data_IF_691783993112
#
_entry.id   IF_691783993112
#
_cell.length_a   1.000
_cell.length_b   1.000
_cell.length_c   1.000
_cell.angle_alpha   90.00
_cell.angle_beta   90.00
_cell.angle_gamma   90.00
#
_symmetry.space_group_name_H-M   'P 1'
#
loop_
_entity.id
_entity.type
_entity.pdbx_description
1 polymer ?
#
# COMPACT_ATOMS: atom_id res chain seq x y z
N UNK A 1 -6.16 63.92 -42.64
CA UNK A 1 -6.14 66.16 -41.73
C UNK A 1 -5.84 64.95 -40.23
N UNK A 2 -4.78 64.83 -40.11
CA UNK A 2 -3.98 66.27 -39.27
C UNK A 2 -4.80 66.80 -37.80
N UNK A 3 -4.21 66.21 -36.77
CA UNK A 3 -3.61 67.35 -35.83
C UNK A 3 -3.44 66.57 -34.32
N UNK A 4 -2.64 66.19 -33.87
CA UNK A 4 -1.07 67.25 -33.29
C UNK A 4 -1.22 67.34 -32.01
N UNK A 5 -0.62 66.65 -31.03
CA UNK A 5 -0.06 67.05 -30.08
C UNK A 5 -0.41 67.95 -28.88
N UNK A 6 -0.58 67.69 -27.74
CA UNK A 6 0.12 68.46 -26.50
C UNK A 6 0.45 67.82 -25.24
N UNK A 7 1.73 67.98 -25.11
CA UNK A 7 2.19 67.32 -23.85
C UNK A 7 2.28 68.23 -22.94
N UNK A 8 1.70 68.04 -21.09
CA UNK A 8 1.59 68.61 -20.40
C UNK A 8 2.47 68.19 -19.42
N UNK A 9 3.86 68.12 -18.42
CA UNK A 9 4.96 68.08 -17.67
C UNK A 9 3.94 68.80 -16.53
N UNK A 10 3.47 68.46 -15.46
CA UNK A 10 3.34 69.32 -13.94
C UNK A 10 4.11 68.02 -12.73
N UNK A 11 5.30 68.84 -12.94
CA UNK A 11 6.33 68.54 -11.72
C UNK A 11 5.75 68.66 -10.30
N UNK A 12 5.00 67.70 -9.57
CA UNK A 12 5.00 67.56 -7.92
C UNK A 12 6.17 66.98 -7.36
N UNK A 13 6.55 67.30 -5.81
CA UNK A 13 7.72 67.15 -5.53
C UNK A 13 7.35 65.72 -4.76
N UNK A 14 8.30 65.29 -4.33
CA UNK A 14 8.18 63.85 -3.61
C UNK A 14 8.25 64.18 -1.94
N UNK A 15 7.36 63.96 -1.03
CA UNK A 15 6.82 64.03 0.19
C UNK A 15 7.82 62.42 0.53
N UNK A 16 8.72 62.40 1.65
CA UNK A 16 9.59 61.47 2.12
C UNK A 16 8.34 60.76 3.08
N UNK A 17 7.80 59.74 2.73
CA UNK A 17 7.26 58.45 3.11
C UNK A 17 8.25 58.03 4.35
N UNK A 18 7.95 57.70 5.77
CA UNK A 18 9.16 57.29 6.41
C UNK A 18 8.75 55.70 6.03
N UNK A 19 9.44 54.73 5.64
CA UNK A 19 9.59 53.47 5.39
C UNK A 19 9.64 52.83 7.00
N UNK A 20 8.53 51.61 6.93
CA UNK A 20 8.00 51.40 8.73
C UNK A 20 9.13 50.22 8.73
N UNK A 21 9.44 49.89 9.73
CA UNK A 21 10.62 48.47 10.09
C UNK A 21 10.12 47.75 9.80
N UNK A 22 8.69 47.20 9.74
CA UNK A 22 8.21 45.78 9.09
C UNK A 22 8.70 45.62 7.79
N UNK A 23 8.78 46.36 6.84
CA UNK A 23 9.27 46.05 5.35
C UNK A 23 10.77 44.99 4.91
N UNK A 24 11.56 44.95 6.33
CA UNK A 24 12.41 44.24 6.13
C UNK A 24 12.67 42.74 6.59
N UNK A 25 11.50 42.65 6.80
CA UNK A 25 11.00 41.13 7.04
C UNK A 25 10.69 39.94 5.35
N UNK A 26 10.61 41.37 4.41
CA UNK A 26 9.49 40.55 3.18
C UNK A 26 10.35 40.26 2.18
N UNK A 27 11.94 40.38 2.15
CA UNK A 27 12.39 40.12 1.43
C UNK A 27 13.23 38.91 1.44
N UNK A 28 13.11 37.71 1.52
CA UNK A 28 13.02 36.32 1.56
C UNK A 28 13.73 36.11 -0.09
N UNK A 29 15.04 36.23 -0.02
CA UNK A 29 16.13 35.61 -1.47
C UNK A 29 15.50 34.69 -1.57
N UNK A 30 15.34 33.68 -2.96
CA UNK A 30 14.81 32.35 -3.25
C UNK A 30 16.14 31.87 -2.77
N UNK A 31 15.85 30.97 -1.83
CA UNK A 31 16.47 29.60 -1.50
C UNK A 31 16.88 28.83 -2.45
N UNK A 32 18.02 28.69 -3.14
CA UNK A 32 18.00 27.91 -4.23
C UNK A 32 18.02 26.54 -3.48
N UNK A 33 16.90 25.58 -3.34
CA UNK A 33 17.29 24.32 -3.03
C UNK A 33 17.65 23.26 -3.84
N UNK A 34 19.54 23.55 -2.94
CA UNK A 34 20.25 22.87 -3.73
C UNK A 34 20.08 21.32 -3.40
N UNK A 35 19.78 19.94 -4.37
CA UNK A 35 19.31 19.29 -4.35
C UNK A 35 20.66 18.72 -3.83
N UNK A 36 20.10 18.13 -2.23
CA UNK A 36 21.54 17.03 -1.68
C UNK A 36 21.17 15.85 -2.45
N UNK A 37 21.85 16.08 -4.00
CA UNK A 37 21.98 14.79 -4.50
C UNK A 37 23.59 14.48 -4.32
N UNK A 38 24.30 13.45 -3.43
CA UNK A 38 25.53 13.00 -3.32
C UNK A 38 25.90 13.84 -2.10
N UNK A 39 25.99 14.32 -1.00
CA UNK A 39 26.56 13.74 0.22
C UNK A 39 26.41 12.84 0.53
N UNK A 40 27.86 12.40 0.84
CA UNK A 40 28.04 10.97 1.40
C UNK A 40 27.82 11.29 2.92
N UNK A 41 26.60 10.75 3.14
CA UNK A 41 26.47 10.81 4.37
C UNK A 41 27.43 10.14 5.41
N UNK A 42 28.36 10.54 6.06
CA UNK A 42 29.41 9.21 6.73
C UNK A 42 28.43 9.29 7.92
N UNK A 43 28.17 8.71 7.90
CA UNK A 43 27.01 8.82 9.37
C UNK A 43 27.99 7.97 10.58
N UNK A 44 28.81 8.20 11.03
CA UNK A 44 29.24 7.87 12.28
C UNK A 44 28.11 7.25 13.33
N UNK A 45 28.75 6.19 12.78
CA UNK A 45 28.04 4.92 13.78
C UNK A 45 28.36 4.71 15.13
N UNK A 46 27.99 5.34 15.90
CA UNK A 46 28.32 5.09 17.14
C UNK A 46 27.76 2.71 17.66
N UNK A 47 28.59 2.47 18.24
CA UNK A 47 28.83 0.91 18.05
C UNK A 47 27.32 0.88 19.04
N UNK A 48 26.10 -0.16 18.15
CA UNK A 48 24.82 -0.45 19.19
C UNK A 48 24.06 0.26 18.62
N UNK A 49 24.02 1.50 18.42
CA UNK A 49 22.78 2.09 17.40
C UNK A 49 22.38 1.10 16.28
N UNK A 50 20.60 0.98 16.51
CA UNK A 50 20.22 -0.21 15.41
C UNK A 50 20.22 1.12 14.01
N UNK A 51 20.86 0.42 13.07
CA UNK A 51 20.70 1.27 11.54
C UNK A 51 19.40 0.61 11.02
N UNK A 52 18.49 1.63 10.57
CA UNK A 52 17.25 1.16 9.47
C UNK A 52 17.11 1.93 8.19
N UNK A 53 16.96 1.33 7.17
CA UNK A 53 16.83 1.25 5.63
C UNK A 53 16.21 2.97 5.72
N UNK A 54 16.56 3.49 4.63
CA UNK A 54 16.17 4.81 4.75
C UNK A 54 14.72 4.97 4.26
N UNK A 55 13.94 5.92 4.01
CA UNK A 55 12.55 6.25 4.12
C UNK A 55 12.11 6.62 2.71
N UNK A 56 12.48 6.63 1.72
CA UNK A 56 12.41 6.96 0.64
C UNK A 56 12.03 5.65 -0.12
N UNK A 57 10.48 5.83 -0.94
CA UNK A 57 10.02 5.23 -1.99
C UNK A 57 10.51 3.95 -2.66
N UNK A 58 11.81 4.40 -3.21
CA UNK A 58 13.09 3.66 -4.03
C UNK A 58 13.58 2.59 -2.66
N UNK A 59 13.55 2.88 -1.91
CA UNK A 59 14.35 2.41 -0.43
C UNK A 59 13.42 1.51 0.06
N UNK A 60 12.13 1.41 -0.19
CA UNK A 60 10.52 0.92 0.15
C UNK A 60 10.65 -0.28 -0.90
N UNK A 61 10.60 0.36 -1.87
CA UNK A 61 10.09 -0.71 -2.96
C UNK A 61 11.85 -1.72 -2.74
N UNK A 62 12.90 -1.49 -2.95
CA UNK A 62 13.78 -2.21 -3.09
C UNK A 62 14.48 -3.13 -2.07
N UNK A 63 13.83 -2.46 -0.93
CA UNK A 63 14.60 -3.61 1.03
C UNK A 63 13.44 -3.93 1.44
N UNK A 64 11.98 -3.17 0.85
CA UNK A 64 10.65 -3.80 1.69
C UNK A 64 10.12 -5.07 0.43
N UNK A 65 9.27 -4.47 -0.68
CA UNK A 65 8.97 -5.20 -1.46
C UNK A 65 8.92 -6.24 -2.15
N UNK A 66 10.35 -5.84 -3.03
CA UNK A 66 11.05 -6.35 -3.62
C UNK A 66 11.75 -7.54 -2.87
N UNK A 67 12.34 -7.56 -1.55
CA UNK A 67 13.73 -8.39 -1.18
C UNK A 67 12.47 -9.20 0.18
N UNK A 68 11.03 -8.79 0.52
CA UNK A 68 11.04 -9.17 1.59
C UNK A 68 9.56 -9.96 1.26
N UNK A 69 9.54 -11.52 1.43
CA UNK A 69 8.55 -12.24 0.83
C UNK A 69 7.20 -12.24 1.28
N UNK A 70 7.39 -11.52 2.56
CA UNK A 70 6.07 -11.32 3.52
C UNK A 70 5.30 -10.07 2.86
N UNK A 71 5.79 -8.93 2.94
CA UNK A 71 5.70 -7.87 2.52
C UNK A 71 4.72 -7.95 1.08
N UNK A 72 5.67 -8.76 0.28
CA UNK A 72 5.21 -8.72 -1.27
C UNK A 72 4.02 -9.45 -1.03
N UNK A 73 3.57 -10.64 -0.48
CA UNK A 73 2.38 -11.82 -0.29
C UNK A 73 1.31 -10.84 0.35
N UNK A 74 1.54 -10.21 1.65
CA UNK A 74 0.43 -9.27 1.82
C UNK A 74 -0.20 -8.50 1.26
N UNK A 75 1.46 -7.50 0.34
CA UNK A 75 0.24 -6.46 -0.68
C UNK A 75 -0.55 -6.88 -1.63
N UNK A 76 0.57 -8.07 -2.41
CA UNK A 76 -0.14 -8.95 -3.82
C UNK A 76 -1.71 -9.61 -3.40
N UNK A 77 -1.61 -10.10 -1.54
CA UNK A 77 -2.97 -10.87 -1.68
C UNK A 77 -4.05 -9.78 -1.45
N UNK A 78 -3.88 -8.26 -0.66
CA UNK A 78 -4.54 -7.41 -0.41
C UNK A 78 -5.20 -7.08 -1.83
N UNK A 79 -4.68 -6.53 -2.92
CA UNK A 79 -4.28 -6.09 -4.19
C UNK A 79 -5.29 -7.21 -5.32
N UNK A 80 -4.94 -7.96 -5.40
CA UNK A 80 -5.68 -9.38 -6.18
C UNK A 80 -6.83 -9.25 -5.53
N UNK A 81 -7.09 -9.63 -4.79
CA UNK A 81 -8.49 -10.00 -4.23
C UNK A 81 -9.23 -8.80 -4.11
N UNK A 82 -8.95 -7.68 -3.92
CA UNK A 82 -10.20 -6.11 -4.02
C UNK A 82 -9.98 -6.24 -5.97
N UNK A 83 -9.17 -6.70 -6.94
CA UNK A 83 -9.05 -6.13 -8.14
C UNK A 83 -9.88 -7.49 -8.84
N UNK A 84 -10.09 -8.43 -7.86
CA UNK A 84 -10.77 -9.51 -8.30
C UNK A 84 -12.59 -9.42 -8.01
N UNK A 85 -13.14 -8.60 -7.28
CA UNK A 85 -14.30 -8.12 -7.07
C UNK A 85 -14.75 -7.07 -8.61
N UNK A 86 -16.06 -8.25 -9.11
CA UNK A 86 -16.63 -6.72 -9.96
C UNK A 86 -17.58 -5.91 -9.70
N UNK A 87 -17.17 -4.78 -10.06
CA UNK A 87 -18.06 -3.77 -10.21
C UNK A 87 -19.60 -3.06 -10.54
N UNK A 88 -20.27 -2.94 -10.18
CA UNK A 88 -22.02 -2.80 -10.52
C UNK A 88 -22.00 -1.42 -10.77
N UNK A 89 -22.70 -0.84 -11.92
CA UNK A 89 -23.18 0.66 -11.96
C UNK A 89 -24.71 0.69 -11.39
N UNK A 90 -25.34 1.34 -10.46
CA UNK A 90 -26.39 1.53 -10.29
C UNK A 90 -26.63 3.45 -10.62
N UNK A 91 -28.23 3.13 -11.06
CA UNK A 91 -28.75 4.63 -11.48
C UNK A 91 -29.83 4.69 -10.38
N UNK A 92 -30.38 5.31 -9.39
CA UNK A 92 -31.56 5.51 -8.73
C UNK A 92 -31.82 4.01 -8.30
N UNK A 93 -31.11 3.38 -7.87
CA UNK A 93 -30.94 1.98 -6.92
C UNK A 93 -31.24 1.00 -8.26
N UNK A 94 -31.07 1.13 -9.51
CA UNK A 94 -31.33 0.04 -10.68
C UNK A 94 -30.22 0.08 -11.36
N UNK A 95 -29.75 -1.41 -11.24
CA UNK A 95 -28.92 -2.51 -11.49
C UNK A 95 -28.37 -1.78 -13.30
N UNK A 96 -27.64 -0.80 -14.05
CA UNK A 96 -27.51 -0.77 -14.92
C UNK A 96 -26.22 -1.91 -15.43
N UNK A 97 -26.90 -2.22 -16.93
CA UNK A 97 -26.19 -3.49 -17.33
C UNK A 97 -24.76 -2.98 -18.28
N UNK A 98 -25.12 -1.71 -19.32
CA UNK A 98 -24.29 -1.04 -20.16
C UNK A 98 -24.68 0.51 -20.06
N UNK A 99 -23.26 0.67 -19.88
CA UNK A 99 -23.15 2.05 -19.72
C UNK A 99 -21.53 2.56 -19.62
N UNK A 100 -20.84 3.85 -20.29
CA UNK A 100 -19.51 3.82 -21.14
C UNK A 100 -18.75 3.86 -19.69
N UNK A 101 -18.81 4.08 -18.56
CA UNK A 101 -18.40 4.01 -17.30
C UNK A 101 -17.47 2.45 -17.34
N UNK A 102 -18.91 1.68 -17.50
CA UNK A 102 -18.39 0.35 -16.80
C UNK A 102 -17.48 -0.49 -18.22
N UNK A 103 -17.54 0.56 -19.46
CA UNK A 103 -16.71 -0.06 -20.51
C UNK A 103 -15.35 0.62 -19.92
N UNK A 104 -14.74 1.68 -19.72
CA UNK A 104 -13.90 2.56 -19.36
C UNK A 104 -13.59 1.83 -18.41
N UNK A 105 -13.83 1.51 -17.36
CA UNK A 105 -13.54 0.71 -15.78
C UNK A 105 -13.16 -0.99 -16.18
N UNK A 106 -13.94 -1.49 -17.14
CA UNK A 106 -13.35 -3.00 -17.94
C UNK A 106 -11.95 -3.02 -18.73
N UNK A 107 -11.69 -1.66 -19.81
CA UNK A 107 -10.70 -1.97 -19.83
C UNK A 107 -10.55 0.01 -19.50
N UNK A 108 -9.29 0.36 -18.49
CA UNK A 108 -9.38 1.59 -18.48
C UNK A 108 -7.83 2.75 -19.53
N UNK A 109 -6.99 1.61 -20.06
CA UNK A 109 -6.56 2.07 -21.23
C UNK A 109 -5.99 0.72 -21.86
N UNK A 110 -5.20 1.14 -22.92
CA UNK A 110 -4.57 0.17 -23.91
C UNK A 110 -3.79 -1.07 -23.20
N UNK A 111 -2.75 -0.81 -22.13
CA UNK A 111 -2.28 -1.98 -21.83
C UNK A 111 -2.82 -2.38 -20.39
N UNK A 112 -3.76 -2.34 -19.59
CA UNK A 112 -4.69 -2.69 -18.63
C UNK A 112 -5.93 -2.85 -18.98
N UNK A 113 -5.97 -4.37 -18.18
CA UNK A 113 -7.95 -4.36 -17.42
C UNK A 113 -8.19 -4.33 -16.05
N UNK A 114 -9.34 -4.12 -16.24
CA UNK A 114 -9.64 -3.35 -14.41
C UNK A 114 -8.80 -3.80 -13.29
N UNK A 115 -8.87 -5.49 -13.67
CA UNK A 115 -7.80 -6.34 -12.24
C UNK A 115 -6.36 -5.72 -12.15
N UNK A 116 -5.99 -5.56 -13.59
CA UNK A 116 -4.19 -5.18 -13.44
C UNK A 116 -4.33 -3.34 -13.11
N UNK A 117 -5.63 -2.95 -13.39
CA UNK A 117 -5.73 -1.12 -13.08
C UNK A 117 -5.69 -1.32 -11.47
N UNK A 118 -6.72 -2.03 -11.00
CA UNK A 118 -6.85 -1.58 -9.70
C UNK A 118 -5.91 -2.20 -8.52
N UNK A 119 -5.16 -2.78 -9.70
CA UNK A 119 -3.72 -4.27 -8.87
C UNK A 119 -3.29 -3.25 -8.75
N UNK A 120 -2.84 -2.13 -9.42
CA UNK A 120 -1.55 -0.65 -9.35
C UNK A 120 -1.95 0.37 -8.40
N UNK A 121 -3.10 0.21 -8.41
CA UNK A 121 -3.87 1.50 -7.40
C UNK A 121 -4.08 0.94 -6.21
N UNK A 122 -3.98 -0.18 -5.59
CA UNK A 122 -3.73 -0.67 -4.34
C UNK A 122 -2.62 -1.23 -3.91
N UNK A 123 -1.45 -1.05 -4.87
CA UNK A 123 -0.33 -1.80 -4.41
C UNK A 123 0.74 -0.76 -4.50
N UNK A 124 0.40 0.51 -5.38
CA UNK A 124 0.55 1.73 -4.98
C UNK A 124 0.29 2.89 -3.55
N UNK A 125 -0.49 2.55 -3.00
CA UNK A 125 -1.44 3.05 -2.02
C UNK A 125 -0.89 2.47 -0.99
N UNK A 126 -0.57 1.06 -0.75
CA UNK A 126 0.00 0.42 0.06
C UNK A 126 1.76 0.90 0.57
N UNK A 127 2.18 0.97 -0.90
CA UNK A 127 3.68 0.64 -0.80
C UNK A 127 4.42 2.58 -0.36
N UNK A 128 3.25 3.60 -0.89
CA UNK A 128 3.79 4.72 -0.56
C UNK A 128 2.79 5.44 0.52
N UNK A 129 1.76 5.26 0.80
CA UNK A 129 0.67 5.69 1.33
C UNK A 129 -0.41 6.46 -0.06
N UNK A 130 0.21 6.86 -0.94
CA UNK A 130 -0.36 7.73 -2.04
C UNK A 130 -0.81 6.39 -3.14
N UNK A 131 -2.17 6.86 -3.73
CA UNK A 131 -2.43 6.71 -5.08
C UNK A 131 -2.55 7.61 -5.70
N UNK A 132 -2.22 7.72 -7.45
CA UNK A 132 -2.81 8.82 -8.35
C UNK A 132 -3.06 8.29 -9.51
N UNK A 133 -4.31 8.57 -10.34
CA UNK A 133 -4.94 8.18 -11.32
C UNK A 133 -5.40 9.44 -11.96
N UNK A 134 -4.72 9.35 -13.26
CA UNK A 134 -4.68 10.39 -14.38
C UNK A 134 -6.26 10.04 -14.98
N UNK A 135 -7.14 10.79 -15.28
CA UNK A 135 -8.06 10.84 -16.67
C UNK A 135 -7.27 11.32 -17.75
N UNK A 136 -7.59 10.80 -18.90
CA UNK A 136 -7.44 11.56 -20.42
C UNK A 136 -8.99 11.69 -20.84
N UNK A 137 -8.96 12.70 -21.51
CA UNK A 137 -10.25 13.21 -22.46
C UNK A 137 -9.64 13.39 -23.93
N UNK A 138 -9.87 12.58 -24.92
CA UNK A 138 -9.51 12.72 -26.41
C UNK A 138 -10.78 13.92 -26.63
N UNK A 139 -9.85 14.49 -27.45
CA UNK A 139 -11.06 15.64 -28.24
C UNK A 139 -12.25 15.16 -29.12
N UNK A 140 -11.94 14.19 -29.76
CA UNK A 140 -13.02 13.37 -30.38
C UNK A 140 -13.99 12.68 -30.03
N UNK A 141 -13.49 12.19 -29.05
CA UNK A 141 -14.41 11.03 -28.20
C UNK A 141 -15.71 11.91 -27.54
N UNK A 142 -16.72 11.16 -27.67
CA UNK A 142 -18.26 11.24 -27.11
C UNK A 142 -18.06 11.14 -25.57
N UNK A 143 -17.20 10.11 -25.20
CA UNK A 143 -17.19 10.26 -23.95
C UNK A 143 -16.13 11.24 -23.10
N UNK A 144 -16.49 11.58 -21.88
CA UNK A 144 -15.91 12.76 -21.20
C UNK A 144 -14.60 12.28 -20.66
N UNK A 145 -14.58 10.78 -20.46
CA UNK A 145 -13.30 10.65 -20.27
C UNK A 145 -13.06 9.14 -20.97
N UNK A 146 -11.66 9.13 -21.87
CA UNK A 146 -11.38 7.95 -22.69
C UNK A 146 -10.55 7.05 -22.21
N UNK A 147 -9.31 7.44 -20.73
CA UNK A 147 -9.03 6.25 -20.25
C UNK A 147 -8.36 6.69 -18.74
N UNK A 148 -7.88 5.91 -18.22
CA UNK A 148 -7.50 6.02 -17.01
C UNK A 148 -6.20 5.04 -16.87
N UNK A 149 -5.28 6.30 -16.09
CA UNK A 149 -3.42 5.60 -16.44
C UNK A 149 -2.93 6.10 -14.91
N UNK A 150 -2.03 5.14 -13.58
CA UNK A 150 -1.99 4.91 -13.08
C UNK A 150 -0.62 5.37 -13.21
N UNK A 151 -0.17 6.78 -12.43
CA UNK A 151 1.14 7.38 -12.29
C UNK A 151 2.04 6.85 -11.21
N UNK A 152 3.39 6.63 -11.30
CA UNK A 152 4.21 6.81 -9.93
C UNK A 152 4.02 7.84 -8.68
N UNK A 153 3.95 7.65 -7.83
CA UNK A 153 3.76 8.11 -6.62
C UNK A 153 5.25 8.55 -6.36
N UNK A 154 6.35 8.42 -6.39
CA UNK A 154 7.54 8.81 -6.62
C UNK A 154 7.96 10.21 -7.88
N UNK A 155 7.07 9.95 -8.76
CA UNK A 155 6.97 10.87 -9.85
C UNK A 155 5.94 12.02 -9.80
N UNK A 156 5.21 11.96 -9.00
CA UNK A 156 3.79 12.78 -8.99
C UNK A 156 4.23 13.54 -7.63
N UNK A 157 3.71 14.95 -7.88
CA UNK A 157 4.76 16.00 -6.42
C UNK A 157 2.88 16.78 -6.40
N UNK A 158 2.96 16.95 -5.07
CA UNK A 158 1.85 17.50 -4.84
C UNK A 158 2.27 18.85 -4.72
N UNK A 159 1.20 20.10 -5.52
CA UNK A 159 1.97 21.47 -5.26
C UNK A 159 1.08 22.13 -3.93
N UNK A 160 1.32 22.59 -2.91
CA UNK A 160 0.75 22.84 -2.02
C UNK A 160 -0.29 24.41 -2.08
N UNK A 161 -1.32 24.27 -1.82
CA UNK A 161 -2.18 25.54 -2.09
C UNK A 161 -2.82 25.89 -0.63
N UNK A 162 -4.01 26.69 -0.62
CA UNK A 162 -4.41 27.69 0.50
C UNK A 162 -5.28 26.49 1.11
N UNK A 163 -5.67 26.46 1.86
CA UNK A 163 -6.38 25.49 2.99
C UNK A 163 -6.52 24.03 3.24
N UNK A 164 -5.54 24.03 2.85
CA UNK A 164 -5.16 22.20 2.97
C UNK A 164 -5.47 21.82 1.60
N UNK A 165 -6.23 22.76 0.67
CA UNK A 165 -6.19 21.67 -0.53
C UNK A 165 -5.03 21.92 -1.58
N UNK A 166 -4.28 20.98 -2.68
CA UNK A 166 -3.31 20.84 -3.24
C UNK A 166 -3.84 21.94 -4.79
N UNK A 167 -2.98 23.00 -4.83
CA UNK A 167 -3.08 24.23 -6.13
C UNK A 167 -2.76 22.86 -7.18
N UNK A 168 -2.20 22.39 -7.36
CA UNK A 168 -1.68 21.55 -8.40
C UNK A 168 -1.05 20.39 -8.30
N UNK A 169 -1.43 19.29 -9.22
CA UNK A 169 0.09 18.21 -9.25
C UNK A 169 1.04 17.89 -10.80
N UNK A 170 2.26 17.75 -9.83
CA UNK A 170 3.28 17.63 -11.31
C UNK A 170 3.65 16.44 -11.04
N UNK A 171 3.62 15.96 -12.66
CA UNK A 171 3.98 14.58 -12.83
C UNK A 171 4.94 14.54 -13.81
N UNK A 172 6.22 13.78 -13.27
CA UNK A 172 7.58 14.24 -13.85
C UNK A 172 8.28 13.05 -14.38
N UNK A 173 8.70 12.85 -15.59
CA UNK A 173 9.15 11.90 -16.36
C UNK A 173 10.08 12.14 -16.98
N UNK A 174 11.49 11.56 -16.84
CA UNK A 174 12.77 12.41 -17.42
C UNK A 174 13.17 14.04 -17.17
N UNK A 175 12.95 14.78 -17.90
CA UNK A 175 12.96 15.95 -17.90
C UNK A 175 11.40 16.92 -18.40
N UNK A 176 10.71 15.87 -18.89
CA UNK A 176 9.27 15.93 -18.95
C UNK A 176 8.40 16.14 -17.64
N UNK A 177 7.73 17.69 -17.58
CA UNK A 177 7.38 18.14 -16.25
C UNK A 177 5.94 18.31 -16.96
N UNK A 178 4.73 17.96 -16.60
CA UNK A 178 3.10 17.78 -16.76
C UNK A 178 2.42 18.40 -15.65
N UNK A 179 1.98 19.48 -15.58
CA UNK A 179 1.12 19.95 -14.45
C UNK A 179 -0.20 20.11 -14.80
N UNK A 180 -0.57 19.45 -13.84
CA UNK A 180 -2.50 19.28 -13.75
C UNK A 180 -2.92 20.51 -12.64
N UNK A 181 -3.57 22.16 -12.76
CA UNK A 181 -4.17 22.64 -11.96
C UNK A 181 -5.30 22.14 -11.22
N UNK A 182 -5.84 22.56 -10.28
CA UNK A 182 -6.82 22.07 -9.69
C UNK A 182 -7.62 23.43 -9.51
N UNK A 183 -9.11 23.24 -10.13
CA UNK A 183 -9.67 24.08 -10.57
C UNK A 183 -9.95 24.61 -9.15
N UNK A 184 -10.13 25.76 -8.98
CA UNK A 184 -10.15 26.89 -7.44
C UNK A 184 -11.44 26.81 -6.96
N UNK A 185 -12.53 26.98 -7.79
CA UNK A 185 -13.63 26.69 -7.30
C UNK A 185 -14.66 24.86 -6.94
N UNK A 186 -14.43 24.43 -8.18
CA UNK A 186 -15.22 23.25 -8.28
C UNK A 186 -14.32 21.94 -7.89
N UNK A 187 -12.88 22.62 -7.12
CA UNK A 187 -11.72 21.74 -7.44
C UNK A 187 -11.58 20.22 -8.01
N UNK A 188 -12.27 20.40 -9.07
CA UNK A 188 -12.37 19.81 -9.94
C UNK A 188 -10.44 19.05 -10.94
N UNK A 189 -9.98 18.15 -10.93
CA UNK A 189 -8.90 17.95 -11.65
C UNK A 189 -8.68 16.57 -12.23
N UNK A 190 -7.95 16.44 -13.21
CA UNK A 190 -7.77 15.52 -13.64
C UNK A 190 -6.83 14.34 -13.19
N UNK A 191 -6.63 14.59 -11.85
CA UNK A 191 -5.63 13.51 -11.16
C UNK A 191 -6.43 13.54 -9.79
N UNK A 192 -6.77 12.28 -9.90
CA UNK A 192 -7.56 11.58 -8.56
C UNK A 192 -6.35 11.02 -7.76
N UNK A 193 -6.21 11.84 -6.47
CA UNK A 193 -5.15 11.34 -5.51
C UNK A 193 -6.18 10.73 -4.60
N UNK A 194 -5.63 9.48 -4.14
CA UNK A 194 -6.14 8.10 -3.08
C UNK A 194 -4.94 8.14 -2.16
N UNK A 195 -5.36 8.74 -0.98
CA UNK A 195 -3.91 8.63 -0.01
C UNK A 195 -4.70 8.22 1.85
N UNK A 196 -3.91 7.68 2.05
CA UNK A 196 -3.87 7.02 3.40
C UNK A 196 -4.12 8.12 4.56
N UNK A 197 -4.65 8.02 5.58
CA UNK A 197 -3.94 8.83 6.74
C UNK A 197 -3.33 9.19 7.00
N UNK A 198 -2.35 10.36 7.37
CA UNK A 198 -1.22 10.46 8.13
C UNK A 198 -1.60 11.90 8.55
N UNK A 199 -1.26 11.79 9.79
CA UNK A 199 -1.27 12.79 10.94
C UNK A 199 -0.45 13.94 11.02
N UNK A 200 0.86 13.55 10.60
CA UNK A 200 1.81 14.42 10.44
C UNK A 200 1.79 15.55 8.92
N UNK A 201 1.13 15.15 7.50
CA UNK A 201 1.15 15.99 6.37
C UNK A 201 -0.62 15.90 6.04
N UNK A 202 -1.42 16.93 6.01
CA UNK A 202 -2.36 16.80 5.22
C UNK A 202 -2.48 16.87 3.51
N UNK A 203 -1.25 16.46 3.41
CA UNK A 203 -0.94 16.41 1.67
C UNK A 203 -0.76 15.02 1.13
N UNK A 204 0.19 14.44 2.23
CA UNK A 204 0.79 12.98 1.61
C UNK A 204 0.13 12.00 2.46
N UNK A 205 -0.16 10.90 2.32
CA UNK A 205 -0.41 9.58 3.08
C UNK A 205 0.64 9.00 3.40
N UNK A 206 0.57 8.34 4.56
CA UNK A 206 1.43 7.14 5.40
C UNK A 206 1.12 5.42 4.76
N UNK A 207 2.18 4.89 4.14
CA UNK A 207 2.40 3.72 4.23
C UNK A 207 2.24 2.87 5.49
N UNK A 208 1.46 2.08 5.37
CA UNK A 208 1.84 0.90 6.40
C UNK A 208 3.20 -0.22 6.65
N UNK A 209 4.19 0.01 5.65
CA UNK A 209 5.36 0.19 5.60
C UNK A 209 6.32 0.57 6.44
N UNK A 210 5.65 1.89 6.81
CA UNK A 210 6.55 2.92 7.70
C UNK A 210 6.34 2.25 9.19
N UNK A 211 5.19 1.50 9.93
CA UNK A 211 4.76 0.95 10.65
C UNK A 211 5.86 -0.26 11.08
N UNK A 212 5.67 -1.12 9.53
CA UNK A 212 6.32 -2.40 9.87
C UNK A 212 7.73 -2.25 9.16
N UNK A 213 8.57 -0.98 9.16
CA UNK A 213 9.79 -0.85 8.47
C UNK A 213 10.78 -1.59 9.85
N UNK A 214 10.77 -1.66 10.97
CA UNK A 214 11.49 -1.94 11.76
C UNK A 214 11.71 -3.63 12.07
N UNK A 215 10.23 -4.41 11.54
CA UNK A 215 10.09 -5.44 11.34
C UNK A 215 10.69 -5.98 9.90
N UNK A 216 10.76 -5.45 9.12
CA UNK A 216 11.09 -5.68 8.17
C UNK A 216 12.71 -5.66 7.71
N UNK A 217 12.89 -4.73 8.57
CA UNK A 217 14.92 -4.62 8.76
C UNK A 217 15.25 -5.94 9.04
N UNK A 218 14.71 -6.00 10.36
CA UNK A 218 14.88 -6.79 11.21
C UNK A 218 15.12 -8.69 10.55
N UNK A 219 13.90 -8.91 10.21
CA UNK A 219 13.34 -10.16 8.73
C UNK A 219 14.82 -10.22 8.03
N UNK A 220 15.09 -9.05 7.07
CA UNK A 220 16.01 -8.67 6.03
C UNK A 220 17.47 -8.97 6.61
N UNK A 221 17.67 -8.20 7.98
CA UNK A 221 18.91 -8.79 8.15
C UNK A 221 19.20 -10.38 8.34
N UNK A 222 18.19 -11.02 9.41
CA UNK A 222 18.33 -12.42 9.71
C UNK A 222 18.39 -13.50 8.76
N UNK A 223 17.63 -12.70 7.71
CA UNK A 223 18.15 -13.22 5.96
C UNK A 223 19.18 -13.53 5.79
N UNK A 224 19.70 -12.20 5.86
CA UNK A 224 21.00 -11.98 5.10
C UNK A 224 22.00 -12.18 5.67
N UNK A 225 21.97 -12.82 7.29
CA UNK A 225 23.04 -13.45 8.08
C UNK A 225 23.34 -14.78 8.06
N UNK A 226 21.78 -15.18 7.69
CA UNK A 226 21.64 -17.04 7.45
C UNK A 226 22.60 -17.08 6.46
N UNK A 227 21.92 -16.50 4.89
CA UNK A 227 22.63 -16.68 3.82
C UNK A 227 24.43 -16.89 4.05
N UNK A 228 24.79 -15.19 4.64
CA UNK A 228 25.87 -15.66 4.69
C UNK A 228 26.72 -16.38 5.41
N UNK A 229 25.85 -16.93 6.50
CA UNK A 229 26.79 -18.17 7.73
C UNK A 229 26.44 -19.52 6.46
N UNK A 230 26.13 -19.34 5.87
CA UNK A 230 25.91 -20.92 4.84
C UNK A 230 27.11 -20.63 3.36
N UNK A 231 26.98 -19.21 3.18
CA UNK A 231 27.82 -19.26 1.83
C UNK A 231 29.23 -18.96 2.30
N UNK A 232 29.61 -19.20 4.07
CA UNK A 232 30.71 -19.08 4.31
C UNK A 232 30.74 -20.61 5.19
N UNK A 233 30.35 -21.32 4.34
CA UNK A 233 30.16 -22.79 4.78
C UNK A 233 30.14 -23.31 6.29
N UNK A 234 28.66 -22.34 6.80
CA UNK A 234 28.79 -22.61 8.04
C UNK A 234 29.61 -22.15 9.55
N UNK A 235 30.53 -21.62 9.13
CA UNK A 235 31.81 -21.28 9.95
C UNK A 235 31.25 -19.97 10.85
N UNK A 236 30.72 -19.58 11.97
CA UNK A 236 30.86 -18.61 12.43
C UNK A 236 31.88 -17.84 12.89
N UNK A 237 31.78 -16.28 13.04
CA UNK A 237 33.13 -15.43 13.06
C UNK A 237 33.65 -16.19 14.56
N UNK A 238 35.04 -15.80 14.34
CA UNK A 238 35.96 -16.31 15.30
C UNK A 238 37.68 -15.71 15.04
N UNK A 239 38.62 -16.18 16.02
CA UNK A 239 39.42 -15.60 15.93
C UNK A 239 40.69 -16.78 15.58
N UNK A 240 41.01 -17.05 14.76
CA UNK A 240 42.94 -18.00 15.07
C UNK A 240 43.77 -17.80 16.12
N UNK A 241 43.67 -18.27 17.46
CA UNK A 241 44.68 -17.83 18.06
C UNK A 241 46.17 -18.68 17.63
N UNK A 242 47.00 -18.11 17.85
CA UNK A 242 48.40 -18.92 17.97
C UNK A 242 48.68 -19.17 19.48
N UNK A 243 48.86 -20.16 19.96
CA UNK A 243 49.71 -20.22 21.36
C UNK A 243 51.15 -20.49 20.80
N UNK A 244 51.94 -20.00 21.47
CA UNK A 244 53.62 -19.95 22.02
C UNK A 244 54.90 -19.11 21.27
N UNK A 245 54.55 -19.43 20.23
CA UNK A 245 54.92 -18.33 19.62
C UNK A 245 54.69 -17.09 18.32
N UNK A 246 55.25 -15.92 18.14
CA UNK A 246 54.89 -15.25 17.39
C UNK A 246 55.00 -15.34 15.84
N UNK A 247 54.26 -15.56 14.96
CA UNK A 247 54.25 -15.42 13.80
C UNK A 247 55.03 -14.28 13.33
N UNK A 248 56.01 -14.91 12.36
CA UNK A 248 56.83 -13.83 11.21
C UNK A 248 55.02 -13.26 10.28
N UNK A 249 56.33 -11.84 9.84
CA UNK A 249 55.03 -11.70 8.92
C UNK A 249 54.73 -11.93 7.30
N UNK A 250 55.74 -13.08 6.70
CA UNK A 250 55.57 -13.88 5.49
C UNK A 250 54.69 -14.67 6.59
N UNK A 251 54.61 -15.43 7.41
CA UNK A 251 53.94 -16.42 7.78
C UNK A 251 52.34 -15.94 7.84
N UNK A 252 52.11 -14.87 8.42
CA UNK A 252 50.87 -14.48 8.77
C UNK A 252 50.29 -13.90 7.45
N UNK A 253 51.12 -13.63 6.23
CA UNK A 253 50.68 -13.15 5.16
C UNK A 253 50.15 -14.73 3.87
N UNK A 254 51.12 -15.62 4.31
CA UNK A 254 50.81 -16.98 3.80
C UNK A 254 49.60 -17.62 4.22
N UNK A 255 49.36 -17.54 5.78
CA UNK A 255 47.92 -17.89 6.44
C UNK A 255 46.53 -16.99 5.98
N UNK A 256 46.86 -15.78 5.70
CA UNK A 256 45.80 -14.73 5.08
C UNK A 256 45.54 -15.24 3.66
N UNK A 257 46.67 -15.83 2.81
CA UNK A 257 46.28 -16.08 1.24
C UNK A 257 45.29 -17.40 1.62
N UNK A 258 45.36 -18.34 2.12
CA UNK A 258 45.27 -20.06 2.59
C UNK A 258 43.71 -19.65 2.87
N UNK A 259 43.43 -18.84 3.89
CA UNK A 259 42.20 -18.74 4.65
C UNK A 259 41.19 -17.68 3.18
N UNK A 260 41.60 -16.90 2.77
CA UNK A 260 41.02 -16.25 1.53
C UNK A 260 40.83 -17.24 0.46
N UNK A 261 41.56 -17.98 0.29
CA UNK A 261 41.97 -18.83 -1.23
C UNK A 261 40.79 -19.89 -1.00
N UNK A 262 40.58 -20.30 0.88
CA UNK A 262 39.31 -21.86 1.33
C UNK A 262 38.30 -20.75 0.60
N UNK A 263 38.14 -19.56 1.34
CA UNK A 263 36.65 -18.39 0.68
C UNK A 263 36.29 -18.76 -0.48
N UNK A 264 37.48 -18.35 -1.62
CA UNK A 264 36.92 -18.54 -3.10
C UNK A 264 36.50 -19.47 -3.64
N UNK A 265 36.96 -20.52 -2.73
CA UNK A 265 36.38 -22.13 -3.39
C UNK A 265 35.20 -22.58 -3.18
N UNK A 266 34.75 -21.77 -2.32
CA UNK A 266 33.63 -22.09 -1.86
C UNK A 266 32.97 -23.34 -0.56
N UNK A 267 34.46 -23.21 0.02
CA UNK A 267 35.23 -23.95 0.95
C UNK A 267 34.28 -25.14 2.31
N UNK A 268 32.89 -25.43 1.72
CA UNK A 268 31.93 -26.73 2.44
C UNK A 268 33.28 -27.79 2.27
N UNK A 269 33.71 -28.26 3.14
CA UNK A 269 34.27 -29.54 3.19
C UNK A 269 35.26 -29.68 2.86
N UNK A 270 36.33 -28.47 2.83
CA UNK A 270 37.96 -28.25 2.66
C UNK A 270 38.52 -28.01 3.75
N UNK A 271 39.49 -29.24 3.81
CA UNK A 271 40.20 -29.55 5.08
C UNK A 271 41.79 -28.51 5.17
N UNK A 272 41.89 -27.65 5.76
CA UNK A 272 42.92 -26.90 5.93
C UNK A 272 44.17 -27.36 7.11
N UNK A 273 45.52 -27.87 6.41
CA UNK A 273 46.78 -28.19 7.22
C UNK A 273 46.87 -27.27 7.84
N UNK A 274 46.77 -26.96 8.88
CA UNK A 274 48.25 -26.20 10.16
C UNK A 274 49.04 -26.75 10.95
N UNK A 275 50.35 -26.45 10.36
CA UNK A 275 51.02 -26.53 11.02
C UNK A 275 51.12 -25.90 12.36
N UNK A 276 51.10 -26.66 14.05
CA UNK A 276 51.96 -25.40 14.83
C UNK A 276 50.27 -25.52 16.05
N UNK A 277 50.92 -24.88 16.81
CA UNK A 277 49.22 -24.24 18.48
C UNK A 277 48.47 -23.92 18.04
N UNK A 278 47.47 -24.04 16.87
CA UNK A 278 46.34 -23.36 16.72
C UNK A 278 45.21 -23.47 17.67
N UNK A 279 44.75 -22.20 18.09
CA UNK A 279 43.12 -22.49 18.86
C UNK A 279 42.09 -21.61 17.73
N UNK A 280 41.19 -22.26 17.62
CA UNK A 280 39.88 -21.20 17.50
C UNK A 280 39.07 -20.53 18.67
N UNK A 281 39.24 -19.67 18.72
CA UNK A 281 37.98 -18.83 19.18
C UNK A 281 37.09 -18.39 19.01
N UNK A 282 35.90 -18.74 19.06
CA UNK A 282 34.53 -18.10 18.86
C UNK A 282 34.62 -17.40 19.25
N UNK A 283 34.12 -15.31 18.19
CA UNK A 283 33.90 -14.54 19.04
C UNK A 283 32.48 -13.92 18.37
N UNK A 284 31.43 -14.66 18.09
CA UNK A 284 30.18 -14.46 17.99
C UNK A 284 29.30 -15.22 19.09
N UNK A 285 27.90 -14.96 18.93
CA UNK A 285 26.81 -15.47 19.79
C UNK A 285 26.86 -16.96 18.70
N UNK A 286 26.02 -18.01 19.16
CA UNK A 286 26.00 -19.40 18.41
C UNK A 286 24.81 -18.82 17.60
N UNK A 287 24.51 -19.45 16.57
CA UNK A 287 22.73 -19.48 15.48
C UNK A 287 21.97 -19.70 16.61
N UNK A 288 22.04 -20.75 17.84
CA UNK A 288 21.46 -21.28 18.46
C UNK A 288 21.11 -20.54 19.28
N UNK A 289 22.22 -19.62 20.22
CA UNK A 289 21.78 -18.74 21.23
C UNK A 289 20.80 -17.28 20.78
N UNK A 290 20.92 -17.17 19.26
CA UNK A 290 20.24 -15.93 18.44
C UNK A 290 18.61 -16.22 18.48
N UNK A 291 18.10 -17.78 18.53
CA UNK A 291 16.77 -18.04 18.31
C UNK A 291 16.30 -17.08 17.00
N UNK A 292 17.23 -16.99 15.71
CA UNK A 292 16.58 -16.21 14.52
C UNK A 292 15.32 -17.12 13.75
N UNK A 293 15.45 -18.44 14.09
CA UNK A 293 13.81 -19.19 13.72
C UNK A 293 12.12 -18.35 14.40
N UNK A 294 12.71 -18.11 15.65
CA UNK A 294 11.57 -17.80 16.04
C UNK A 294 11.38 -15.97 16.02
N UNK A 295 12.16 -15.19 15.85
CA UNK A 295 12.70 -13.74 15.77
C UNK A 295 11.87 -13.57 14.04
N UNK A 296 11.90 -14.42 13.25
CA UNK A 296 12.37 -14.23 11.94
C UNK A 296 10.22 -14.47 11.63
N UNK A 297 9.94 -15.93 12.87
CA UNK A 297 8.31 -15.83 12.32
C UNK A 297 7.50 -14.77 13.05
N UNK A 298 8.35 -14.06 14.15
CA UNK A 298 7.61 -13.08 15.16
C UNK A 298 7.70 -11.71 14.10
N UNK A 299 8.63 -11.44 13.44
CA UNK A 299 8.53 -10.31 12.22
C UNK A 299 7.75 -10.35 11.41
N UNK A 300 7.80 -11.58 10.51
CA UNK A 300 6.62 -11.81 9.82
C UNK A 300 4.81 -11.76 10.59
N UNK A 301 5.13 -12.09 11.61
CA UNK A 301 3.47 -12.12 11.94
C UNK A 301 3.51 -10.48 12.16
N UNK A 302 3.98 -9.58 13.09
CA UNK A 302 3.82 -8.30 13.00
C UNK A 302 3.53 -7.69 11.73
N UNK A 303 4.66 -8.19 10.91
CA UNK A 303 4.24 -7.61 9.67
C UNK A 303 2.98 -7.82 8.94
N UNK A 304 2.32 -8.84 9.06
CA UNK A 304 1.18 -9.28 8.26
C UNK A 304 0.07 -8.35 9.19
N UNK A 305 -0.01 -8.36 10.48
CA UNK A 305 -0.74 -7.60 11.19
C UNK A 305 -0.68 -6.03 11.26
N UNK A 306 0.54 -5.43 10.85
CA UNK A 306 0.49 -3.75 10.06
C UNK A 306 -0.24 -3.96 8.88
N UNK A 307 -0.19 -5.11 8.00
CA UNK A 307 -1.14 -5.03 6.77
C UNK A 307 -2.46 -5.46 7.30
N UNK A 308 -3.12 -5.42 8.08
CA UNK A 308 -4.43 -6.32 8.53
C UNK A 308 -4.76 -7.80 8.17
N UNK A 309 -3.59 -8.48 7.55
CA UNK A 309 -3.66 -9.66 6.84
C UNK A 309 -3.36 -10.93 8.41
N UNK A 310 -4.43 -11.67 8.34
CA UNK A 310 -4.09 -12.77 9.45
C UNK A 310 -2.95 -13.89 8.95
N UNK A 311 -1.95 -14.16 9.41
CA UNK A 311 -0.67 -14.45 9.71
C UNK A 311 -1.39 -16.19 8.81
N UNK A 312 -2.20 -17.03 8.70
CA UNK A 312 -2.72 -18.12 8.33
C UNK A 312 -2.80 -17.99 6.89
N UNK A 313 -3.14 -16.78 6.33
CA UNK A 313 -3.52 -16.29 5.15
C UNK A 313 -2.25 -16.44 4.23
N UNK A 314 -1.23 -15.68 4.75
CA UNK A 314 0.40 -15.59 4.19
C UNK A 314 0.97 -16.97 4.66
N UNK A 315 0.29 -18.18 5.06
CA UNK A 315 1.21 -19.67 4.81
C UNK A 315 1.85 -19.56 6.42
N UNK A 316 1.87 -18.65 7.38
CA UNK A 316 2.64 -18.91 8.52
C UNK A 316 1.82 -19.51 9.26
N UNK A 317 2.70 -21.11 9.73
CA UNK A 317 1.69 -22.08 10.70
C UNK A 317 1.72 -21.61 11.75
N UNK A 318 0.46 -21.98 12.39
CA UNK A 318 0.21 -21.71 13.89
C UNK A 318 -0.84 -23.02 13.99
N UNK A 319 -2.06 -22.38 15.32
CA UNK A 319 -2.83 -23.69 14.96
C UNK A 319 -3.68 -23.75 14.69
N UNK A 320 -3.53 -24.01 13.44
CA UNK A 320 -4.31 -24.53 12.01
C UNK A 320 -5.05 -25.31 12.06
N UNK A 321 -6.56 -24.98 12.75
CA UNK A 321 -7.43 -25.97 12.02
C UNK A 321 -8.07 -25.42 10.75
N UNK A 322 -8.83 -26.42 9.86
CA UNK A 322 -9.34 -26.08 8.69
C UNK A 322 -10.66 -24.66 9.36
N UNK A 323 -11.31 -24.73 10.47
CA UNK A 323 -12.27 -23.86 10.62
C UNK A 323 -11.40 -22.42 10.97
N UNK A 324 -10.21 -22.52 11.46
CA UNK A 324 -9.44 -21.14 12.05
C UNK A 324 -9.38 -20.53 10.17
N UNK A 325 -8.67 -21.48 9.48
CA UNK A 325 -8.07 -20.82 8.22
C UNK A 325 -9.75 -19.71 7.22
N UNK A 326 -11.26 -20.70 7.63
CA UNK A 326 -12.31 -19.83 7.51
C UNK A 326 -12.49 -18.82 7.71
N UNK A 327 -12.39 -18.65 9.08
CA UNK A 327 -12.75 -17.50 10.09
C UNK A 327 -11.67 -16.83 9.18
N UNK A 328 -10.20 -16.81 9.70
CA UNK A 328 -9.51 -15.95 9.50
C UNK A 328 -9.21 -14.97 7.83
N UNK A 329 -9.51 -16.24 6.52
CA UNK A 329 -9.84 -15.58 6.15
C UNK A 329 -11.62 -14.02 5.85
N UNK A 330 -12.22 -15.05 6.45
CA UNK A 330 -13.52 -14.14 6.49
C UNK A 330 -13.48 -12.76 6.92
N UNK A 331 -12.44 -12.83 8.27
CA UNK A 331 -12.13 -11.42 9.42
C UNK A 331 -11.05 -10.57 7.94
N UNK A 332 -10.20 -11.33 7.22
CA UNK A 332 -8.97 -10.30 6.03
C UNK A 332 -10.80 -9.80 5.16
N UNK A 333 -11.64 -10.27 4.60
CA UNK A 333 -12.34 -9.76 3.65
C UNK A 333 -13.20 -8.67 4.59
N UNK A 334 -13.50 -8.60 5.94
CA UNK A 334 -14.33 -7.96 6.58
C UNK A 334 -13.41 -6.56 7.35
N UNK A 335 -12.23 -6.39 7.65
CA UNK A 335 -11.41 -5.90 8.43
C UNK A 335 -10.67 -4.81 7.69
N UNK A 336 -10.15 -5.93 6.28
CA UNK A 336 -8.84 -5.52 5.84
C UNK A 336 -10.04 -5.02 4.06
N UNK A 337 -10.08 -6.22 3.24
CA UNK A 337 -10.00 -6.07 1.43
C UNK A 337 -11.67 -5.07 1.61
N UNK A 338 -12.61 -5.20 2.40
CA UNK A 338 -13.90 -4.36 2.24
C UNK A 338 -13.24 -2.87 2.11
N UNK A 339 -13.25 -2.25 3.58
CA UNK A 339 -12.49 -1.24 3.61
C UNK A 339 -11.78 -0.25 2.71
N UNK A 340 -10.72 -0.55 2.36
CA UNK A 340 -10.03 -0.51 1.01
C UNK A 340 -10.38 -0.50 -0.32
N UNK A 341 -11.77 -1.85 -0.49
CA UNK A 341 -12.40 -1.50 -1.93
C UNK A 341 -13.44 -0.37 -1.87
N UNK A 342 -14.33 -0.02 -0.74
CA UNK A 342 -15.23 0.54 -0.02
C UNK A 342 -14.34 2.58 -0.21
N UNK A 343 -13.41 2.53 0.28
CA UNK A 343 -12.68 3.54 0.29
C UNK A 343 -11.68 3.78 -1.34
N UNK A 344 -12.07 3.15 -2.07
CA UNK A 344 -11.15 3.17 -3.52
C UNK A 344 -12.70 3.67 -4.29
N UNK A 345 -13.69 2.77 -4.15
CA UNK A 345 -14.92 3.22 -5.12
C UNK A 345 -15.58 4.41 -4.60
N UNK A 346 -15.30 4.90 -3.18
CA UNK A 346 -15.75 6.57 -2.55
C UNK A 346 -15.04 7.11 -3.02
N UNK A 347 -13.93 7.30 -3.65
CA UNK A 347 -12.91 8.24 -4.40
C UNK A 347 -13.41 8.62 -5.77
N UNK A 348 -13.61 7.18 -6.39
CA UNK A 348 -13.67 6.69 -8.09
C UNK A 348 -15.34 7.50 -8.12
N UNK A 349 -16.29 7.58 -6.83
CA UNK A 349 -17.51 7.52 -7.04
C UNK A 349 -17.53 9.45 -7.28
N UNK A 350 -16.53 9.89 -6.36
CA UNK A 350 -16.55 11.10 -6.51
C UNK A 350 -15.92 11.94 -7.21
N UNK A 351 -15.37 11.36 -7.75
CA UNK A 351 -13.95 11.74 -8.81
C UNK A 351 -14.61 11.55 -10.22
N UNK A 352 -14.93 10.43 -10.79
CA UNK A 352 -15.26 10.00 -11.86
C UNK A 352 -16.74 10.51 -12.14
N UNK A 353 -17.42 9.99 -11.53
CA UNK A 353 -19.11 10.26 -12.18
C UNK A 353 -19.61 11.45 -12.47
N UNK A 354 -19.14 12.48 -11.82
CA UNK A 354 -19.76 13.83 -12.28
C UNK A 354 -19.28 14.22 -13.43
N UNK A 355 -18.42 13.53 -14.11
CA UNK A 355 -17.93 14.20 -15.70
C UNK A 355 -19.52 13.10 -16.36
N UNK A 356 -20.25 11.97 -15.78
CA UNK A 356 -21.13 10.80 -16.57
C UNK A 356 -22.83 11.21 -16.02
N UNK A 357 -22.89 12.53 -15.04
CA UNK A 357 -23.94 12.94 -14.48
C UNK A 357 -23.98 12.02 -12.71
N UNK A 358 -24.70 13.07 -12.30
CA UNK A 358 -25.18 12.84 -10.56
C UNK A 358 -25.52 11.72 -10.03
N UNK A 359 -26.49 10.76 -10.80
CA UNK A 359 -27.42 9.94 -10.45
C UNK A 359 -26.90 8.76 -10.53
N UNK A 360 -25.76 8.27 -10.99
CA UNK A 360 -24.74 7.24 -10.81
C UNK A 360 -24.15 6.98 -9.45
N UNK A 361 -24.16 5.65 -9.21
CA UNK A 361 -23.71 5.08 -8.10
C UNK A 361 -22.40 3.67 -8.27
N UNK A 362 -21.25 3.47 -8.68
CA UNK A 362 -20.38 2.37 -8.37
C UNK A 362 -20.82 1.89 -7.10
N UNK A 363 -20.96 0.58 -7.20
CA UNK A 363 -20.65 -0.64 -6.36
C UNK A 363 -20.32 -1.49 -6.85
N UNK A 364 -20.32 -2.69 -5.88
CA UNK A 364 -20.00 -4.38 -6.12
C UNK A 364 -21.03 -4.75 -5.54
N UNK A 365 -21.51 -6.41 -5.16
CA UNK A 365 -22.31 -7.02 -5.07
C UNK A 365 -21.63 -8.18 -3.94
N UNK A 366 -22.05 -7.78 -2.64
CA UNK A 366 -21.19 -8.94 -1.45
C UNK A 366 -21.44 -10.27 -1.86
N UNK A 367 -22.31 -10.62 -2.44
CA UNK A 367 -22.75 -11.98 -2.67
C UNK A 367 -21.65 -12.46 -3.84
N UNK A 368 -21.14 -11.84 -4.57
CA UNK A 368 -20.12 -12.33 -5.83
C UNK A 368 -18.51 -12.38 -4.98
N UNK A 369 -18.60 -12.22 -3.24
CA UNK A 369 -17.30 -12.77 -2.41
C UNK A 369 -17.56 -13.71 -1.97
N UNK A 370 -16.84 -15.03 -2.50
CA UNK A 370 -16.93 -16.20 -2.05
C UNK A 370 -16.73 -16.84 -0.75
N UNK A 371 -15.88 -15.50 -0.23
CA UNK A 371 -15.56 -15.58 0.72
C UNK A 371 -16.31 -15.30 1.99
N UNK A 372 -17.65 -14.84 1.55
CA UNK A 372 -18.47 -13.66 2.38
C UNK A 372 -19.79 -15.00 2.50
N UNK A 373 -19.78 -16.08 1.51
CA UNK A 373 -21.02 -16.96 1.31
C UNK A 373 -21.14 -18.12 2.83
N UNK A 374 -20.71 -18.59 3.47
CA UNK A 374 -20.61 -18.90 4.48
C UNK A 374 -21.54 -18.04 6.06
N UNK A 375 -21.02 -16.57 6.21
CA UNK A 375 -22.04 -15.82 6.92
C UNK A 375 -23.28 -15.92 6.22
N UNK A 376 -23.48 -15.49 4.90
CA UNK A 376 -24.50 -15.04 4.05
C UNK A 376 -26.06 -16.72 4.78
N UNK A 377 -24.69 -17.37 4.76
CA UNK A 377 -25.54 -18.84 4.82
C UNK A 377 -26.35 -19.06 6.29
N UNK A 378 -25.54 -18.35 7.06
CA UNK A 378 -25.87 -18.67 8.31
C UNK A 378 -26.93 -17.78 8.66
N UNK A 379 -26.79 -16.11 8.57
CA UNK A 379 -27.45 -15.46 8.72
C UNK A 379 -29.00 -15.58 8.12
N UNK A 380 -29.36 -16.25 6.49
CA UNK A 380 -30.17 -16.95 5.87
C UNK A 380 -30.91 -17.94 6.83
N UNK A 381 -29.85 -19.07 7.37
CA UNK A 381 -30.40 -19.96 8.16
C UNK A 381 -31.26 -19.58 9.40
N UNK A 382 -31.10 -18.48 10.24
CA UNK A 382 -30.86 -17.53 11.19
C UNK A 382 -32.81 -16.73 11.09
N UNK A 383 -32.61 -15.90 9.95
CA UNK A 383 -33.55 -14.95 8.96
C UNK A 383 -34.91 -16.23 9.08
N UNK A 384 -34.68 -17.40 7.98
CA UNK A 384 -36.01 -18.13 8.08
C UNK A 384 -36.59 -18.88 9.43
N UNK A 385 -35.66 -19.00 10.42
CA UNK A 385 -35.89 -19.68 11.55
C UNK A 385 -37.13 -18.48 12.57
N UNK A 386 -36.86 -17.24 12.19
CA UNK A 386 -37.27 -16.04 13.21
C UNK A 386 -38.62 -16.05 12.37
N UNK A 387 -39.80 -16.46 13.89
CA UNK A 387 -40.95 -16.33 13.61
C UNK A 387 -41.79 -15.04 13.80
N UNK A 388 -41.21 -14.22 14.41
CA UNK A 388 -41.43 -12.91 14.36
C UNK A 388 -41.62 -11.85 13.51
N UNK A 389 -41.11 -12.05 11.93
CA UNK A 389 -40.88 -11.28 11.06
C UNK A 389 -42.08 -11.63 9.92
N UNK A 390 -42.72 -11.00 8.74
CA UNK A 390 -43.47 -11.09 8.04
C UNK A 390 -42.29 -11.54 6.93
N UNK A 391 -42.98 -12.22 5.75
CA UNK A 391 -42.17 -12.57 4.26
C UNK A 391 -41.70 -11.76 3.78
N UNK A 392 -42.28 -10.89 3.95
CA UNK A 392 -41.30 -9.70 3.48
C UNK A 392 -40.87 -8.25 4.01
N UNK A 393 -40.59 -8.39 5.60
CA UNK A 393 -39.59 -8.65 6.33
C UNK A 393 -37.95 -9.43 5.97
N UNK A 394 -38.11 -10.54 5.93
CA UNK A 394 -37.40 -11.78 6.32
C UNK A 394 -36.59 -11.70 4.09
N UNK A 395 -36.99 -11.02 3.82
CA UNK A 395 -37.00 -10.87 1.93
C UNK A 395 -36.02 -9.50 1.72
N UNK A 396 -36.90 -8.51 2.45
CA UNK A 396 -35.86 -7.21 2.81
C UNK A 396 -34.77 -7.57 3.16
N UNK A 397 -34.58 -8.28 4.39
CA UNK A 397 -33.16 -8.25 4.98
C UNK A 397 -32.19 -9.81 4.25
N UNK A 398 -32.89 -9.93 3.05
CA UNK A 398 -32.66 -11.32 2.58
C UNK A 398 -31.77 -10.62 1.42
N UNK A 399 -32.29 -8.88 0.64
CA UNK A 399 -31.66 -8.46 -0.33
C UNK A 399 -33.15 -8.76 -1.54
N UNK A 400 -34.65 -8.81 -1.55
CA UNK A 400 -34.75 -9.82 -2.03
C UNK A 400 -36.69 -8.69 -2.03
N UNK A 401 -36.72 -8.12 -3.36
CA UNK A 401 -38.02 -7.44 -3.04
C UNK A 401 -39.16 -7.95 -3.10
N UNK A 402 -39.99 -6.93 -2.23
CA UNK A 402 -41.03 -7.57 -1.45
C UNK A 402 -42.51 -8.69 -2.10
N UNK A 403 -43.03 -8.86 -2.10
CA UNK A 403 -44.14 -9.76 -2.76
C UNK A 403 -45.40 -9.22 -2.34
N UNK A 404 -46.56 -9.31 -3.32
CA UNK A 404 -47.92 -9.01 -2.41
C UNK A 404 -48.34 -9.77 -1.57
N UNK A 405 -48.88 -9.63 -0.66
CA UNK A 405 -49.49 -10.57 0.55
C UNK A 405 -48.21 -10.83 1.00
N UNK A 406 -47.07 -10.49 1.06
CA UNK A 406 -45.57 -11.05 2.21
C UNK A 406 -45.66 -10.31 4.02
N UNK A 407 -46.72 -9.23 4.10
CA UNK A 407 -46.51 -8.38 5.10
C UNK A 407 -47.54 -9.47 6.41
N UNK A 408 -47.78 -10.54 6.02
CA UNK A 408 -48.60 -11.30 7.03
C UNK A 408 -47.11 -12.23 7.66
N UNK A 409 -47.48 -12.25 9.42
CA UNK A 409 -46.50 -13.33 10.11
C UNK A 409 -46.44 -14.77 8.94
N UNK A 410 -45.85 -15.59 8.61
CA UNK A 410 -46.24 -17.10 8.27
C UNK A 410 -46.42 -17.78 9.60
N UNK A 411 -47.68 -17.50 9.69
CA UNK A 411 -48.58 -19.20 10.37
C UNK A 411 -47.86 -20.24 10.62
N UNK A 412 -47.53 -20.79 11.06
CA UNK A 412 -46.53 -22.02 10.91
C UNK A 412 -47.71 -23.07 10.56
N UNK A 413 -47.15 -23.88 8.75
CA UNK A 413 -47.79 -24.10 8.26
C UNK A 413 -47.81 -26.11 8.99
N UNK A 414 -47.44 -26.23 10.03
CA UNK A 414 -47.80 -27.39 11.07
C UNK A 414 -48.58 -27.42 11.87
N UNK A 415 -49.48 -26.13 12.03
CA UNK A 415 -50.74 -26.58 12.53
C UNK A 415 -51.81 -26.71 12.16
N UNK A 416 -51.96 -27.00 10.42
CA UNK A 416 -53.13 -26.95 10.01
C UNK A 416 -52.86 -28.71 9.51
N UNK A 417 -51.73 -29.48 9.31
CA UNK A 417 -51.66 -30.60 9.19
C UNK A 417 -52.07 -31.70 10.36
N UNK A 418 -52.16 -30.96 11.82
CA UNK A 418 -52.31 -31.52 12.75
C UNK A 418 -53.92 -31.85 12.97
N UNK A 419 -54.32 -30.58 12.50
CA UNK A 419 -55.73 -30.41 13.02
C UNK A 419 -57.07 -31.74 11.55
N UNK A 420 -56.58 -31.49 10.90
CA UNK A 420 -56.89 -32.22 9.71
C UNK A 420 -56.88 -34.06 10.08
N UNK A 421 -55.65 -34.04 10.72
CA UNK A 421 -55.48 -35.43 11.53
C UNK A 421 -56.56 -36.23 12.58
N UNK A 422 -56.79 -34.87 12.73
CA UNK A 422 -57.61 -35.37 14.24
C UNK A 422 -59.17 -34.90 14.03
N UNK A 423 -59.56 -35.17 13.17
CA UNK A 423 -60.84 -34.65 12.25
C UNK A 423 -61.44 -36.00 11.24
N UNK A 424 -60.88 -36.75 10.82
CA UNK A 424 -60.79 -37.86 10.12
C UNK A 424 -61.50 -38.91 10.68
#
# INVERSE_FOLDING_TARGET
>A
MLFNKHTVKTNIPMEKEKRSFWSRFQQGEPHETKSFRNAAMFAYQTVGDPVFSENFFDSQVSSGYLKNAVVYRCITLIARNISAVPLVLYEHDQRVMSHPILDLLKQPNGMQNYASFCESVITYLLLSGDSFVQAFCHQDSLNPVSELHVLRPDRTHIVPGLHGYPKAYEHVVGSRKNTFAVHPETKQCPILHIKLFNPLDGYRGVSPMWSAKSMIDLQNIIVGHNLALLQNAGCPSGALMVKGAQLTEPQKNDLREQLKSMKARGGAGSMMLLDGQFEWKEMGLSPKDMDFTEGRTMAAREIAQVFGVPPMCIGILGDSTYSNYQEARLHLWEDTLLPYLDMLLGHLNHWLLPYYGEHFTLSYNKDDIHALIPRREKMWEKVCKISCLTINEKRKILGYAPILGGDTLAEGSERTAVLEETLG
#
